data_IF_939628224303
#
_entry.id   IF_939628224303
#
_cell.length_a   1.000
_cell.length_b   1.000
_cell.length_c   1.000
_cell.angle_alpha   90.00
_cell.angle_beta   90.00
_cell.angle_gamma   90.00
#
_symmetry.space_group_name_H-M   'P 1'
#
loop_
_entity.id
_entity.type
_entity.pdbx_description
1 polymer ?
#
# COMPACT_ATOMS: atom_id res chain seq x y z
N UNK A 1 47.16 17.67 -36.85
CA UNK A 1 46.00 18.53 -37.36
C UNK A 1 44.43 18.62 -37.12
N UNK A 2 43.95 19.70 -36.41
CA UNK A 2 42.48 19.66 -36.01
C UNK A 2 42.02 20.48 -37.41
N UNK A 3 40.97 19.62 -38.46
CA UNK A 3 39.98 20.02 -39.35
C UNK A 3 38.76 20.33 -38.92
N UNK A 4 38.22 21.66 -39.46
CA UNK A 4 37.29 22.60 -38.91
C UNK A 4 35.57 21.94 -39.24
N UNK A 5 35.07 21.92 -38.71
CA UNK A 5 33.25 22.66 -38.98
C UNK A 5 32.74 22.56 -40.32
N UNK A 6 31.59 21.86 -40.53
CA UNK A 6 30.63 22.33 -41.36
C UNK A 6 29.25 22.32 -40.58
N UNK A 7 28.75 23.40 -40.72
CA UNK A 7 27.14 23.00 -40.27
C UNK A 7 26.47 23.71 -41.51
N UNK A 8 25.45 22.06 -41.74
CA UNK A 8 24.43 22.21 -42.67
C UNK A 8 22.91 22.68 -41.99
N UNK A 9 22.55 23.94 -42.21
CA UNK A 9 21.32 24.41 -42.04
C UNK A 9 20.18 23.88 -43.13
N UNK A 10 19.17 23.02 -42.68
CA UNK A 10 18.05 22.90 -44.03
C UNK A 10 17.00 23.16 -42.66
N UNK A 11 16.38 23.90 -43.09
CA UNK A 11 14.61 24.32 -43.18
C UNK A 11 14.31 23.03 -43.91
N UNK A 12 12.74 22.87 -43.90
CA UNK A 12 11.41 23.41 -43.21
C UNK A 12 10.48 22.15 -43.61
N UNK A 13 9.55 21.88 -42.44
CA UNK A 13 8.04 22.01 -42.77
C UNK A 13 6.86 22.06 -41.01
N UNK A 14 6.01 22.13 -42.18
CA UNK A 14 5.24 22.25 -40.33
C UNK A 14 3.94 21.49 -40.35
N UNK A 15 3.26 21.24 -39.26
CA UNK A 15 2.18 20.53 -38.49
C UNK A 15 2.01 19.23 -38.87
N UNK A 16 2.09 18.56 -37.85
CA UNK A 16 0.90 17.33 -37.91
C UNK A 16 0.20 18.08 -36.57
N UNK A 17 -1.30 18.90 -36.69
CA UNK A 17 -2.02 19.21 -35.21
C UNK A 17 -2.80 17.45 -35.31
N UNK A 18 -2.33 16.47 -34.83
CA UNK A 18 -3.49 15.57 -34.32
C UNK A 18 -4.63 15.67 -33.68
N UNK A 19 -5.57 16.77 -33.81
CA UNK A 19 -6.76 17.04 -33.23
C UNK A 19 -7.22 15.40 -32.33
N UNK A 20 -7.00 15.62 -31.18
CA UNK A 20 -7.93 14.56 -30.36
C UNK A 20 -8.75 15.66 -29.98
N UNK A 21 -10.32 15.31 -30.58
CA UNK A 21 -11.52 15.87 -29.27
C UNK A 21 -12.03 14.68 -28.85
N UNK A 22 -10.85 14.26 -27.96
CA UNK A 22 -11.29 13.60 -27.02
C UNK A 22 -12.07 14.24 -26.05
N UNK A 23 -13.00 14.39 -26.29
CA UNK A 23 -14.63 13.72 -25.30
C UNK A 23 -14.07 14.56 -23.93
N UNK A 24 -15.36 15.86 -24.10
CA UNK A 24 -15.39 16.51 -22.64
C UNK A 24 -16.64 15.48 -21.76
N UNK A 25 -15.15 15.04 -20.99
CA UNK A 25 -15.71 14.12 -19.86
C UNK A 25 -16.42 15.73 -19.05
N UNK A 26 -17.19 15.52 -19.10
CA UNK A 26 -18.24 16.24 -18.37
C UNK A 26 -18.02 15.80 -16.97
N UNK A 27 -16.74 16.25 -16.20
CA UNK A 27 -16.61 15.41 -14.58
C UNK A 27 -17.97 16.53 -14.43
N UNK A 28 -19.40 15.40 -13.38
CA UNK A 28 -19.91 15.11 -12.78
C UNK A 28 -18.98 15.21 -11.49
N UNK A 29 -19.81 16.51 -10.89
CA UNK A 29 -18.88 17.01 -9.24
C UNK A 29 -19.21 15.74 -8.42
N UNK A 30 -17.98 14.90 -8.26
CA UNK A 30 -18.25 14.11 -7.46
C UNK A 30 -18.65 14.88 -6.60
N UNK A 31 -19.70 14.63 -5.39
CA UNK A 31 -20.27 15.43 -4.53
C UNK A 31 -19.36 14.49 -3.34
N UNK A 32 -18.33 15.00 -2.95
CA UNK A 32 -17.30 14.62 -2.08
C UNK A 32 -18.60 15.24 -0.53
N UNK A 33 -19.37 14.20 -0.47
CA UNK A 33 -20.00 14.72 0.94
C UNK A 33 -19.03 14.25 2.07
N UNK A 34 -18.24 15.50 2.31
CA UNK A 34 -17.82 15.86 3.59
C UNK A 34 -18.59 15.67 4.93
N UNK A 35 -19.02 13.89 5.72
CA UNK A 35 -19.71 13.55 6.43
C UNK A 35 -18.78 14.40 7.22
N UNK A 36 -19.79 15.28 8.34
CA UNK A 36 -18.73 15.72 9.09
C UNK A 36 -18.45 14.88 10.44
N UNK A 37 -16.89 15.07 10.98
CA UNK A 37 -16.12 14.04 11.85
C UNK A 37 -17.16 13.86 12.91
N UNK A 38 -18.27 14.59 13.95
CA UNK A 38 -19.17 14.02 14.57
C UNK A 38 -20.28 13.38 14.06
N UNK A 39 -21.01 13.44 12.92
CA UNK A 39 -21.33 12.33 12.25
C UNK A 39 -20.87 11.09 12.00
N UNK A 40 -19.85 10.89 11.59
CA UNK A 40 -19.10 9.66 11.51
C UNK A 40 -18.78 8.57 12.80
N UNK A 41 -18.37 9.62 13.85
CA UNK A 41 -18.39 9.18 15.09
C UNK A 41 -19.79 8.92 15.90
N UNK A 42 -20.95 9.78 15.61
CA UNK A 42 -22.32 9.53 16.05
C UNK A 42 -22.44 8.41 14.88
N UNK A 43 -22.55 7.76 14.21
CA UNK A 43 -22.89 6.46 13.23
C UNK A 43 -21.62 5.37 13.72
N UNK A 44 -20.40 5.31 14.24
CA UNK A 44 -19.99 4.55 14.56
C UNK A 44 -20.32 4.08 16.58
N UNK A 45 -20.47 4.93 17.42
CA UNK A 45 -21.98 5.10 18.51
C UNK A 45 -22.52 4.17 18.74
N UNK A 46 -23.45 4.80 17.42
CA UNK A 46 -25.00 4.33 17.27
C UNK A 46 -24.64 2.35 17.20
N UNK A 47 -23.62 2.96 16.18
CA UNK A 47 -23.30 0.76 15.04
C UNK A 47 -23.10 0.48 16.72
N UNK A 48 -22.12 0.47 17.45
CA UNK A 48 -21.39 -0.31 18.31
C UNK A 48 -22.36 -0.37 19.77
N UNK A 49 -23.21 0.57 19.93
CA UNK A 49 -24.30 0.31 20.99
C UNK A 49 -25.67 -0.87 20.19
N UNK A 50 -25.81 -0.92 19.19
CA UNK A 50 -26.26 -1.63 18.88
C UNK A 50 -26.24 -3.37 18.51
N UNK A 51 -25.10 -3.49 18.97
CA UNK A 51 -24.02 -4.71 18.49
C UNK A 51 -24.50 -5.14 20.23
N UNK A 52 -25.43 -6.31 20.13
CA UNK A 52 -26.02 -7.20 21.30
C UNK A 52 -24.66 -7.64 21.60
N UNK A 53 -24.02 -7.98 23.18
CA UNK A 53 -22.75 -9.30 23.38
C UNK A 53 -23.45 -10.22 22.80
N UNK A 54 -22.95 -11.35 22.56
CA UNK A 54 -23.51 -12.57 22.23
C UNK A 54 -23.38 -13.16 23.82
N UNK A 55 -24.64 -13.65 24.12
CA UNK A 55 -25.26 -14.66 25.51
C UNK A 55 -23.55 -15.04 26.39
N UNK A 56 -23.42 -14.58 27.26
CA UNK A 56 -22.08 -15.29 28.22
C UNK A 56 -22.36 -16.86 28.47
N UNK A 57 -22.45 -17.44 27.45
CA UNK A 57 -22.31 -18.83 27.48
C UNK A 57 -20.58 -19.29 28.21
N UNK A 58 -20.40 -19.51 29.45
CA UNK A 58 -19.52 -20.10 30.40
C UNK A 58 -18.68 -21.36 29.17
N UNK A 59 -18.22 -20.69 28.31
CA UNK A 59 -17.27 -21.56 27.19
C UNK A 59 -16.02 -21.58 28.49
N UNK A 60 -15.62 -23.27 28.81
CA UNK A 60 -13.93 -23.27 29.66
C UNK A 60 -13.19 -22.59 28.32
N UNK A 61 -13.01 -21.26 29.71
CA UNK A 61 -12.28 -19.86 29.10
C UNK A 61 -10.45 -21.36 29.14
N UNK A 62 -10.11 -20.93 27.88
CA UNK A 62 -8.88 -21.42 27.85
C UNK A 62 -7.90 -20.55 28.77
N UNK A 63 -7.35 -21.99 29.63
CA UNK A 63 -6.26 -21.05 30.82
C UNK A 63 -5.58 -20.14 30.14
N UNK A 64 -5.41 -18.65 30.50
CA UNK A 64 -4.53 -17.96 29.84
C UNK A 64 -3.48 -18.80 29.88
N UNK A 65 -3.07 -19.48 28.85
CA UNK A 65 -1.81 -19.82 28.36
C UNK A 65 -0.73 -18.34 28.68
N UNK A 66 -0.06 -17.98 28.80
CA UNK A 66 0.92 -17.21 29.04
C UNK A 66 1.52 -17.51 27.80
N UNK A 67 0.86 -16.63 27.09
CA UNK A 67 1.94 -16.95 25.55
C UNK A 67 3.09 -16.25 26.13
N UNK A 68 3.78 -17.16 26.14
CA UNK A 68 5.46 -16.96 26.55
C UNK A 68 5.78 -16.10 25.34
N UNK A 69 5.93 -14.83 25.59
CA UNK A 69 6.37 -13.99 24.28
C UNK A 69 7.71 -14.65 23.93
N UNK A 70 8.56 -14.60 25.02
CA UNK A 70 9.69 -15.62 24.30
C UNK A 70 9.33 -16.89 23.37
N UNK A 71 8.34 -17.54 23.58
CA UNK A 71 8.48 -18.88 22.96
C UNK A 71 7.77 -18.52 21.42
N UNK A 72 7.42 -17.18 21.28
CA UNK A 72 6.92 -16.61 19.73
C UNK A 72 8.48 -17.39 18.69
N UNK A 73 7.88 -17.62 17.95
CA UNK A 73 9.11 -18.67 17.86
C UNK A 73 10.23 -18.19 16.89
N UNK A 74 11.30 -18.23 17.83
CA UNK A 74 12.41 -17.93 17.58
C UNK A 74 13.00 -18.63 15.90
N UNK A 75 12.76 -18.20 14.40
CA UNK A 75 13.64 -19.19 13.37
C UNK A 75 14.69 -19.78 14.41
N UNK A 76 15.08 -21.11 13.62
CA UNK A 76 16.04 -21.92 13.82
C UNK A 76 17.44 -21.59 13.12
N UNK A 77 18.57 -21.02 14.20
CA UNK A 77 20.05 -20.95 13.15
C UNK A 77 20.00 -21.44 12.08
N UNK A 78 19.42 -22.78 11.65
CA UNK A 78 19.73 -23.40 10.40
C UNK A 78 18.56 -23.08 9.61
N UNK A 79 17.48 -22.86 9.96
CA UNK A 79 16.13 -22.46 8.96
C UNK A 79 17.02 -21.25 8.64
N UNK A 80 17.54 -19.88 9.24
CA UNK A 80 17.55 -18.60 8.97
C UNK A 80 18.90 -18.71 7.75
N UNK A 81 19.87 -19.83 8.18
CA UNK A 81 21.27 -20.10 7.14
C UNK A 81 20.38 -20.76 5.91
N UNK A 82 19.32 -21.13 5.51
CA UNK A 82 18.19 -21.83 4.63
C UNK A 82 18.02 -20.82 3.53
N UNK A 83 17.36 -19.63 4.40
CA UNK A 83 17.18 -18.95 3.65
C UNK A 83 17.87 -17.70 3.12
N UNK A 84 18.77 -17.54 3.73
CA UNK A 84 20.02 -16.54 3.49
C UNK A 84 20.58 -17.31 1.96
N UNK A 85 21.07 -18.54 1.99
CA UNK A 85 21.07 -18.94 0.70
C UNK A 85 20.00 -18.91 -0.42
N UNK A 86 19.46 -19.09 0.19
CA UNK A 86 17.90 -19.28 -1.01
C UNK A 86 17.93 -18.01 -2.31
N UNK A 87 18.05 -16.65 -1.31
CA UNK A 87 17.60 -15.87 -1.46
C UNK A 87 19.02 -15.21 -1.89
N UNK A 88 20.32 -15.17 -1.61
CA UNK A 88 21.79 -14.93 -1.84
C UNK A 88 21.85 -14.21 -0.98
N UNK A 89 21.58 -13.51 0.27
CA UNK A 89 21.49 -12.76 1.24
C UNK A 89 22.71 -12.46 1.70
N UNK A 90 24.00 -11.31 1.48
CA UNK A 90 25.29 -10.84 1.97
C UNK A 90 25.19 -10.89 3.45
N UNK A 91 26.33 -11.54 4.04
CA UNK A 91 26.55 -11.94 5.18
C UNK A 91 26.58 -10.81 6.68
N UNK A 92 26.48 -9.35 6.07
CA UNK A 92 26.71 -8.75 6.70
C UNK A 92 25.11 -8.24 7.18
N UNK A 93 23.79 -8.60 6.89
CA UNK A 93 22.58 -8.53 6.92
C UNK A 93 21.82 -9.56 8.00
N UNK A 94 21.40 -8.97 8.96
CA UNK A 94 20.71 -9.72 10.20
C UNK A 94 19.45 -10.00 9.79
N UNK A 95 19.01 -11.19 10.54
CA UNK A 95 17.42 -10.78 10.75
C UNK A 95 17.12 -11.22 11.92
#
# INVERSE_FOLDING_TARGET
MTSRKRSSKKKTSPKSSSGNPCTSEEIVPKEDFEVEEEEKEAYWDALCSSITPPPEVFYPTRPATQLDLPLLSRPSPAYLKTLREFYRVPSGVVF
#
